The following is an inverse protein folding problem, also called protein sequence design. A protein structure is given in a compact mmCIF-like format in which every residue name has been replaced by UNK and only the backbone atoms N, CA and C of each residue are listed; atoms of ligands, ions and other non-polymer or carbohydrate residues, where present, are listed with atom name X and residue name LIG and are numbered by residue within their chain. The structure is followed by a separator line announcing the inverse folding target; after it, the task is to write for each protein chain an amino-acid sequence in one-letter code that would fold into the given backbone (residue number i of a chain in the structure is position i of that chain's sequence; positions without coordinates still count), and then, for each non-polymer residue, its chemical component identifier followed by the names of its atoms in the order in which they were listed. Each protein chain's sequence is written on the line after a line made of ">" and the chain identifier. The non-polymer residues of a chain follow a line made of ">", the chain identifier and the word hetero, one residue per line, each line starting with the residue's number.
data_IF_953331578520
#
_entry.id   IF_953331578520
#
_cell.length_a   1.000
_cell.length_b   1.000
_cell.length_c   1.000
_cell.angle_alpha   90.00
_cell.angle_beta   90.00
_cell.angle_gamma   90.00
#
_symmetry.space_group_name_H-M   'P 1'
#
loop_
_entity.id
_entity.type
_entity.pdbx_description
1 polymer ?
#
# COMPACT_ATOMS: atom_id res chain seq x y z
N UNK A 1 -6.56 -58.09 40.28
CA UNK A 1 -7.08 -57.90 39.30
C UNK A 1 -6.78 -56.18 39.59
N UNK A 2 -5.63 -55.74 38.51
CA UNK A 2 -5.46 -54.41 39.34
C UNK A 2 -5.25 -53.37 38.12
N UNK A 3 -6.73 -52.66 38.17
CA UNK A 3 -7.47 -52.08 36.92
C UNK A 3 -6.44 -50.49 37.09
N UNK A 4 -5.59 -50.02 36.27
CA UNK A 4 -4.99 -49.29 35.55
C UNK A 4 -5.95 -48.14 34.54
N UNK A 5 -6.55 -47.21 35.59
CA UNK A 5 -7.37 -46.40 34.81
C UNK A 5 -7.19 -44.99 34.74
N UNK A 6 -5.19 -44.85 35.67
CA UNK A 6 -5.12 -42.81 35.67
C UNK A 6 -4.78 -42.82 34.41
N UNK A 7 -4.26 -43.63 33.12
CA UNK A 7 -3.64 -42.91 32.34
C UNK A 7 -4.90 -42.49 31.21
N UNK A 8 -5.50 -42.31 30.62
CA UNK A 8 -6.84 -42.78 30.16
C UNK A 8 -7.44 -41.54 29.58
N UNK A 9 -7.84 -41.12 31.03
CA UNK A 9 -8.27 -39.39 31.04
C UNK A 9 -7.17 -38.27 30.61
N UNK A 10 -6.22 -38.51 31.49
CA UNK A 10 -5.03 -37.32 30.81
C UNK A 10 -5.07 -37.34 29.65
N UNK A 11 -4.87 -38.72 28.92
CA UNK A 11 -4.65 -38.46 27.46
C UNK A 11 -5.97 -38.02 26.43
N UNK A 12 -7.22 -38.42 26.77
CA UNK A 12 -8.30 -37.37 26.58
C UNK A 12 -8.45 -36.15 26.67
N UNK A 13 -7.55 -35.37 27.89
CA UNK A 13 -7.81 -34.19 28.04
C UNK A 13 -6.72 -33.46 27.30
N UNK A 14 -5.56 -33.78 27.26
CA UNK A 14 -4.14 -33.17 26.14
C UNK A 14 -5.26 -33.83 24.78
N UNK A 15 -5.61 -34.26 24.53
CA UNK A 15 -6.05 -34.49 22.99
C UNK A 15 -7.31 -33.54 22.51
N UNK A 16 -8.10 -33.40 23.95
CA UNK A 16 -8.78 -32.13 23.74
C UNK A 16 -8.36 -31.41 23.85
N UNK A 17 -7.47 -30.84 24.08
CA UNK A 17 -6.59 -29.44 24.64
C UNK A 17 -6.04 -29.46 23.19
N UNK A 18 -5.34 -29.95 22.58
CA UNK A 18 -4.70 -30.28 21.20
C UNK A 18 -5.85 -29.51 20.36
N UNK A 19 -6.65 -29.84 20.03
CA UNK A 19 -8.15 -30.47 19.37
C UNK A 19 -8.58 -28.80 19.49
N UNK A 20 -8.63 -28.33 20.87
CA UNK A 20 -9.48 -26.91 20.70
C UNK A 20 -8.34 -25.78 20.43
N UNK A 21 -6.83 -25.81 20.20
CA UNK A 21 -5.71 -25.13 20.07
C UNK A 21 -5.92 -25.37 18.60
N UNK A 22 -5.75 -26.40 17.61
CA UNK A 22 -5.32 -26.53 16.39
C UNK A 22 -7.45 -25.79 15.58
N UNK A 23 -8.42 -26.05 16.49
CA UNK A 23 -9.57 -25.28 15.74
C UNK A 23 -9.55 -24.22 16.06
N UNK A 24 -8.56 -22.94 16.61
CA UNK A 24 -8.75 -22.02 17.03
C UNK A 24 -7.47 -20.81 16.38
N UNK A 25 -6.63 -21.78 15.23
CA UNK A 25 -5.75 -20.99 14.93
C UNK A 25 -6.73 -21.33 13.07
N UNK A 26 -7.46 -20.50 13.03
CA UNK A 26 -8.00 -20.41 11.81
C UNK A 26 -6.91 -18.74 11.59
N UNK A 27 -6.25 -18.39 11.00
CA UNK A 27 -5.37 -17.08 11.06
C UNK A 27 -6.88 -16.55 10.27
N UNK A 28 -7.40 -15.78 10.88
CA UNK A 28 -8.54 -14.71 10.17
C UNK A 28 -7.82 -14.18 8.81
N UNK A 29 -8.39 -13.82 7.91
CA UNK A 29 -7.94 -13.12 6.48
C UNK A 29 -7.45 -11.96 6.87
N UNK A 30 -6.35 -11.18 7.54
CA UNK A 30 -6.35 -10.00 7.63
C UNK A 30 -6.24 -9.15 6.68
N UNK A 31 -7.35 -8.45 6.57
CA UNK A 31 -7.51 -7.56 5.01
C UNK A 31 -6.37 -6.80 5.47
N UNK A 32 -5.50 -6.36 4.49
CA UNK A 32 -4.24 -5.25 4.00
C UNK A 32 -5.03 -3.95 4.36
N UNK A 33 -4.20 -3.32 5.43
CA UNK A 33 -4.81 -2.07 5.92
C UNK A 33 -4.59 -1.21 4.45
N UNK A 34 -5.21 -0.50 4.38
CA UNK A 34 -4.38 0.99 3.46
C UNK A 34 -4.53 2.11 3.45
N UNK A 35 -3.77 2.87 2.96
CA UNK A 35 -3.42 4.85 2.54
C UNK A 35 -4.35 4.65 1.34
N UNK A 36 -5.27 5.30 1.55
CA UNK A 36 -6.04 5.78 0.34
C UNK A 36 -5.71 7.56 0.05
N UNK A 37 -5.16 7.89 -0.90
CA UNK A 37 -5.34 9.11 -1.43
C UNK A 37 -5.74 9.93 -2.38
N UNK A 38 -6.52 10.68 -2.08
CA UNK A 38 -8.12 11.09 -3.16
C UNK A 38 -6.88 12.26 -4.25
N UNK A 39 -7.83 12.04 -5.52
CA UNK A 39 -7.42 13.52 -6.42
C UNK A 39 -8.53 13.25 -6.80
N UNK A 40 -8.94 15.24 -6.73
CA UNK A 40 -10.37 15.39 -6.35
C UNK A 40 -10.34 16.43 -7.69
N UNK A 41 -11.71 16.31 -8.96
CA UNK A 41 -11.24 17.22 -9.70
C UNK A 41 -12.28 18.41 -9.29
N UNK A 42 -11.68 19.78 -9.61
CA UNK A 42 -10.45 20.05 -10.93
C UNK A 42 -9.23 19.97 -9.89
N UNK A 43 -8.73 19.43 -10.43
CA UNK A 43 -6.54 18.86 -10.24
C UNK A 43 -5.51 19.86 -10.64
N UNK A 44 -4.95 20.38 -10.66
CA UNK A 44 -3.74 21.31 -11.03
C UNK A 44 -2.84 20.73 -11.17
N UNK A 45 -1.95 20.74 -11.90
CA UNK A 45 -0.56 20.26 -12.68
C UNK A 45 -0.43 19.79 -13.81
N UNK A 46 0.21 18.64 -13.82
CA UNK A 46 0.31 18.21 -15.37
C UNK A 46 0.85 16.64 -15.57
N UNK A 47 0.38 15.96 -16.30
CA UNK A 47 1.10 14.74 -17.27
C UNK A 47 1.65 14.73 -18.33
N UNK A 48 2.63 14.18 -18.75
CA UNK A 48 2.98 14.20 -20.10
C UNK A 48 4.00 13.09 -20.10
N UNK A 49 4.45 12.97 -21.70
CA UNK A 49 5.29 12.33 -22.31
C UNK A 49 5.62 12.29 -23.68
N UNK A 50 7.01 12.84 -23.73
CA UNK A 50 7.92 13.54 -24.81
C UNK A 50 7.81 12.74 -26.10
N UNK A 51 7.51 11.17 -26.01
CA UNK A 51 7.59 10.45 -27.24
C UNK A 51 9.27 9.67 -27.25
N UNK A 52 9.95 8.84 -28.54
CA UNK A 52 11.09 7.97 -27.57
C UNK A 52 11.13 7.13 -27.01
N UNK A 53 12.30 7.18 -25.66
CA UNK A 53 12.45 6.48 -24.80
C UNK A 53 12.47 7.36 -23.16
N UNK A 54 11.85 8.42 -23.26
CA UNK A 54 11.61 9.26 -22.58
C UNK A 54 10.74 8.42 -21.73
N UNK A 55 10.46 9.16 -20.20
CA UNK A 55 9.42 8.60 -18.87
C UNK A 55 7.97 9.35 -19.19
N UNK A 56 7.01 8.52 -18.41
CA UNK A 56 5.99 9.43 -18.14
C UNK A 56 6.40 10.27 -16.74
N UNK A 57 6.25 12.14 -17.11
CA UNK A 57 6.25 12.79 -15.99
C UNK A 57 4.68 13.53 -15.49
N UNK A 58 4.62 13.02 -14.14
CA UNK A 58 3.54 13.81 -13.49
C UNK A 58 4.34 15.33 -12.68
N UNK A 59 3.46 16.24 -12.67
CA UNK A 59 4.52 17.25 -11.99
C UNK A 59 3.03 17.80 -11.22
N UNK A 60 3.24 18.45 -10.26
CA UNK A 60 2.49 19.33 -9.15
C UNK A 60 1.34 19.20 -9.07
N UNK A 61 0.62 17.62 -9.29
CA UNK A 61 -0.32 16.95 -9.19
C UNK A 61 -1.27 17.25 -7.75
N UNK A 62 -2.23 18.18 -7.89
CA UNK A 62 -3.04 18.29 -6.61
C UNK A 62 -3.59 16.79 -5.73
N UNK A 63 -3.45 17.13 -4.26
CA UNK A 63 -3.90 15.27 -3.82
C UNK A 63 -4.49 16.25 -2.60
N UNK A 64 -5.54 16.37 -2.25
CA UNK A 64 -6.51 16.65 -1.76
C UNK A 64 -6.70 16.18 0.28
N UNK A 65 -6.83 14.61 -0.06
CA UNK A 65 -7.49 14.21 1.13
C UNK A 65 -6.55 12.79 1.17
N UNK A 66 -6.19 12.34 2.73
CA UNK A 66 -6.09 10.84 2.69
C UNK A 66 -7.11 10.17 3.74
N UNK A 67 -6.87 8.74 3.77
CA UNK A 67 -7.97 8.32 4.61
C UNK A 67 -6.99 6.49 4.52
N UNK A 68 -7.17 6.32 5.85
CA UNK A 68 -7.08 5.09 6.04
C UNK A 68 -7.79 3.97 6.32
N UNK A 69 -8.16 3.08 5.45
CA UNK A 69 -9.29 1.41 5.60
C UNK A 69 -8.70 0.77 6.11
N UNK A 70 -9.49 0.05 7.17
CA UNK A 70 -9.12 -0.78 7.99
C UNK A 70 -7.78 -1.12 8.74
N UNK A 71 -7.58 0.29 8.79
CA UNK A 71 -6.39 1.18 9.67
C UNK A 71 -6.75 0.41 11.29
N UNK A 72 -5.66 0.07 11.89
CA UNK A 72 -6.20 0.11 13.67
C UNK A 72 -6.03 1.14 14.56
N UNK A 73 -5.83 2.33 14.01
CA UNK A 73 -6.44 3.81 14.42
C UNK A 73 -6.67 4.36 13.46
N UNK A 74 -7.63 5.12 13.87
CA UNK A 74 -8.06 6.50 12.87
C UNK A 74 -8.95 5.56 11.64
N UNK A 75 -9.75 4.62 11.55
CA UNK A 75 -10.07 3.88 10.41
C UNK A 75 -11.08 4.70 9.91
N UNK A 76 -11.33 4.52 8.71
CA UNK A 76 -12.15 5.48 8.10
C UNK A 76 -11.64 6.92 8.11
N UNK A 77 -11.49 7.61 9.39
CA UNK A 77 -10.84 9.11 9.44
C UNK A 77 -10.12 9.95 8.14
N UNK A 78 -11.03 10.10 7.24
CA UNK A 78 -9.98 11.39 6.59
C UNK A 78 -9.51 12.60 7.18
N UNK A 79 -8.75 13.00 6.48
CA UNK A 79 -7.83 14.34 6.24
C UNK A 79 -7.52 14.98 5.38
N UNK A 80 -7.62 16.22 5.79
CA UNK A 80 -7.57 16.86 4.40
C UNK A 80 -5.44 17.19 4.47
N UNK A 81 -5.49 17.38 3.45
CA UNK A 81 -4.05 17.55 2.91
C UNK A 81 -3.77 19.05 2.25
N UNK A 82 -2.95 19.65 2.99
CA UNK A 82 -2.60 21.11 3.05
C UNK A 82 -1.64 21.07 1.77
N UNK A 83 -1.83 21.94 0.22
CA UNK A 83 -0.48 22.16 -0.47
C UNK A 83 0.07 20.98 -1.03
N UNK A 84 -0.85 19.49 -1.18
CA UNK A 84 -0.01 18.59 -0.93
C UNK A 84 0.16 18.75 -2.82
N UNK A 85 1.13 17.78 -3.11
CA UNK A 85 1.82 17.75 -4.45
C UNK A 85 1.88 16.83 -5.13
N UNK A 86 2.07 15.74 -5.81
CA UNK A 86 2.28 14.81 -6.03
C UNK A 86 3.21 14.66 -7.43
N UNK A 87 4.40 14.65 -7.81
CA UNK A 87 5.35 15.03 -8.97
C UNK A 87 5.99 13.13 -8.50
N UNK A 88 5.94 12.85 -9.74
CA UNK A 88 6.50 11.69 -9.90
C UNK A 88 7.46 11.74 -11.86
N UNK A 89 8.31 10.65 -11.99
CA UNK A 89 9.30 10.35 -13.23
C UNK A 89 9.07 8.66 -13.63
N UNK A 90 8.55 8.10 -14.33
CA UNK A 90 8.60 6.65 -14.54
C UNK A 90 9.85 6.43 -15.10
N UNK A 91 10.18 5.01 -15.16
CA UNK A 91 10.82 4.28 -16.28
C UNK A 91 10.78 4.92 -17.68
N UNK A 92 11.89 4.53 -18.05
CA UNK A 92 11.39 5.13 -19.60
C UNK A 92 10.43 4.29 -20.53
N UNK A 93 10.05 4.65 -21.69
CA UNK A 93 8.88 4.22 -22.35
C UNK A 93 9.32 2.58 -22.63
N UNK A 94 8.52 1.41 -22.67
CA UNK A 94 9.59 0.49 -23.14
C UNK A 94 8.28 -0.54 -23.77
N UNK A 95 7.53 0.05 -24.38
CA UNK A 95 6.64 -0.78 -25.58
C UNK A 95 5.12 -0.02 -25.49
N UNK A 96 4.36 -0.49 -26.38
CA UNK A 96 2.66 -0.43 -25.98
C UNK A 96 1.90 -1.21 -27.07
N UNK A 97 0.48 -0.86 -27.13
CA UNK A 97 -0.71 -1.44 -28.07
C UNK A 97 -0.90 -0.10 -28.77
N UNK A 98 -1.83 -0.19 -29.73
CA UNK A 98 -2.33 1.23 -30.10
C UNK A 98 -3.13 1.62 -29.25
N UNK A 99 -3.35 1.33 -27.95
CA UNK A 99 -4.43 1.75 -26.98
C UNK A 99 -3.26 2.33 -25.39
N UNK A 100 -2.19 1.52 -25.67
CA UNK A 100 -1.18 1.86 -24.51
C UNK A 100 -0.34 2.51 -24.73
N UNK A 101 0.29 2.87 -23.63
CA UNK A 101 2.01 3.19 -23.48
C UNK A 101 2.68 2.56 -22.53
N UNK A 102 3.55 1.87 -21.95
CA UNK A 102 3.66 1.20 -21.48
C UNK A 102 5.35 1.59 -20.81
N UNK A 103 5.40 2.02 -19.50
CA UNK A 103 7.00 2.50 -19.33
C UNK A 103 7.33 1.56 -18.23
N UNK A 104 8.86 1.23 -18.59
CA UNK A 104 9.50 0.19 -17.39
C UNK A 104 9.33 0.92 -15.72
N UNK A 105 10.13 0.00 -15.02
CA UNK A 105 11.09 0.38 -13.67
C UNK A 105 11.79 1.65 -13.26
N UNK A 106 11.93 1.97 -12.53
CA UNK A 106 12.83 2.77 -12.31
C UNK A 106 12.15 4.30 -11.64
N UNK A 107 12.99 5.83 -12.00
CA UNK A 107 12.17 6.81 -11.96
C UNK A 107 12.17 7.02 -10.12
N UNK A 108 11.26 7.82 -9.86
CA UNK A 108 10.75 8.53 -8.49
C UNK A 108 9.26 8.73 -8.47
N UNK A 109 8.60 8.72 -7.46
CA UNK A 109 7.43 8.86 -7.41
C UNK A 109 7.31 9.89 -5.75
N UNK A 110 6.92 11.10 -5.37
CA UNK A 110 6.41 11.81 -4.33
C UNK A 110 5.55 12.65 -3.90
N UNK A 111 5.32 12.45 -2.92
CA UNK A 111 4.07 13.76 -2.62
C UNK A 111 4.92 14.36 -1.83
N UNK A 112 4.24 15.47 -1.08
CA UNK A 112 5.00 16.70 -0.52
C UNK A 112 3.48 17.36 -0.17
N UNK A 113 3.74 18.07 0.90
CA UNK A 113 2.58 18.76 2.21
C UNK A 113 2.47 18.43 3.26
N UNK A 114 1.29 19.42 3.77
CA UNK A 114 0.78 19.16 5.48
C UNK A 114 -0.41 18.23 4.94
N UNK A 115 -0.35 18.07 6.61
CA UNK A 115 -1.56 17.28 6.97
C UNK A 115 -2.61 17.53 8.51
N UNK A 116 -3.20 18.21 8.06
CA UNK A 116 -4.18 18.58 9.66
C UNK A 116 -4.72 17.46 10.27
N UNK A 117 -3.80 16.48 11.35
CA UNK A 117 -3.97 15.36 11.91
C UNK A 117 -5.33 15.31 13.00
N UNK A 118 -4.98 16.53 13.67
CA UNK A 118 -5.90 17.08 14.77
C UNK A 118 -7.67 17.87 14.31
N UNK A 119 -7.45 18.11 12.71
CA UNK A 119 -8.50 18.28 12.21
C UNK A 119 -9.49 19.72 13.05
N UNK A 120 -8.78 20.64 12.78
CA UNK A 120 -9.01 22.07 13.36
C UNK A 120 -8.51 23.24 12.42
N UNK A 121 -8.42 22.67 10.88
CA UNK A 121 -8.21 23.36 10.23
C UNK A 121 -6.87 24.44 9.80
N UNK A 122 -5.65 23.96 11.07
CA UNK A 122 -4.61 25.24 10.85
C UNK A 122 -3.39 23.42 10.74
N UNK A 123 -2.66 23.54 9.53
CA UNK A 123 -1.29 22.76 9.51
C UNK A 123 -0.15 23.17 9.86
N UNK A 124 -0.10 24.04 11.02
CA UNK A 124 0.95 24.90 10.84
C UNK A 124 1.15 24.68 12.26
N UNK A 125 0.00 24.24 13.11
CA UNK A 125 0.32 24.12 14.80
C UNK A 125 1.10 22.78 15.34
N UNK A 126 1.08 22.24 16.56
CA UNK A 126 1.64 20.76 17.15
C UNK A 126 0.67 20.07 16.97
N UNK A 127 0.94 18.64 16.51
CA UNK A 127 0.00 17.94 16.27
C UNK A 127 -0.03 17.24 14.94
N UNK A 128 0.42 18.15 13.67
CA UNK A 128 -0.16 18.14 12.56
C UNK A 128 1.09 18.34 11.51
N UNK A 129 1.41 17.75 10.77
CA UNK A 129 1.89 17.20 9.44
C UNK A 129 2.24 18.61 8.70
N UNK A 130 3.25 19.16 8.89
CA UNK A 130 3.54 20.05 8.17
C UNK A 130 4.14 20.55 6.63
N UNK A 131 3.07 21.97 6.07
CA UNK A 131 3.75 22.46 4.55
C UNK A 131 5.04 21.81 4.40
N UNK A 132 5.61 21.30 2.82
CA UNK A 132 6.70 20.84 2.84
C UNK A 132 7.29 19.62 3.22
N UNK A 133 6.44 18.83 4.21
CA UNK A 133 6.98 17.48 4.35
C UNK A 133 6.64 16.52 3.45
N UNK A 134 7.64 15.69 3.18
CA UNK A 134 7.28 14.63 2.23
C UNK A 134 5.68 13.36 3.05
N UNK A 135 5.28 12.89 2.36
CA UNK A 135 4.44 12.11 3.02
C UNK A 135 4.41 10.72 2.69
N UNK A 136 5.44 10.82 1.33
CA UNK A 136 5.61 9.37 0.94
C UNK A 136 6.55 9.93 -0.48
N UNK A 137 7.64 8.95 -0.42
CA UNK A 137 8.48 8.72 -1.57
C UNK A 137 8.43 7.79 -1.88
N UNK A 138 8.93 7.30 -3.55
CA UNK A 138 9.42 5.97 -3.81
C UNK A 138 9.62 5.75 -4.99
N UNK A 139 9.77 4.43 -5.58
CA UNK A 139 10.55 4.14 -6.99
C UNK A 139 9.33 3.59 -8.03
N UNK A 140 9.12 3.67 -9.09
CA UNK A 140 8.12 2.71 -10.05
C UNK A 140 8.56 1.66 -10.12
N UNK A 141 8.08 0.31 -9.89
CA UNK A 141 7.90 -1.14 -10.23
C UNK A 141 7.40 -1.28 -12.10
N UNK A 142 6.39 -0.71 -12.14
CA UNK A 142 5.57 -0.48 -13.82
C UNK A 142 4.89 0.72 -13.74
N UNK A 143 4.88 1.10 -15.21
CA UNK A 143 3.62 2.07 -15.35
C UNK A 143 3.05 1.89 -16.54
N UNK A 144 1.69 1.97 -17.03
CA UNK A 144 0.97 2.47 -18.38
C UNK A 144 0.10 3.47 -18.21
N UNK A 145 -0.17 3.85 -19.59
CA UNK A 145 -1.26 4.79 -19.48
C UNK A 145 -1.80 4.11 -20.93
N UNK A 146 -3.49 3.99 -20.41
CA UNK A 146 -4.23 3.79 -21.34
C UNK A 146 -5.46 5.00 -22.01
N UNK A 147 -5.58 4.62 -22.86
CA UNK A 147 -6.40 5.39 -23.87
C UNK A 147 -8.49 4.77 -24.20
N UNK A 148 -8.70 5.32 -23.86
CA UNK A 148 -10.53 4.91 -23.92
C UNK A 148 -11.01 5.21 -25.27
N UNK A 149 -10.29 6.80 -25.81
CA UNK A 149 -10.60 7.37 -27.18
C UNK A 149 -9.81 8.42 -27.47
N UNK A 150 -9.89 9.22 -28.39
CA UNK A 150 -8.69 10.10 -29.21
C UNK A 150 -8.22 10.96 -27.57
N UNK A 151 -8.55 11.65 -26.71
CA UNK A 151 -8.64 12.46 -25.72
C UNK A 151 -8.68 11.54 -24.39
N UNK A 152 -9.38 11.69 -23.62
CA UNK A 152 -9.63 10.67 -22.16
C UNK A 152 -8.49 9.38 -21.99
N UNK A 153 -7.61 9.38 -20.97
CA UNK A 153 -6.79 8.52 -20.72
C UNK A 153 -6.82 8.38 -19.37
N UNK A 154 -6.11 7.41 -18.49
CA UNK A 154 -6.11 7.08 -17.55
C UNK A 154 -4.01 6.83 -17.21
N UNK A 155 -3.55 6.91 -16.53
CA UNK A 155 -2.27 6.63 -16.51
C UNK A 155 -2.60 6.09 -14.98
N UNK A 156 -1.76 4.50 -14.96
CA UNK A 156 -2.03 3.27 -13.68
C UNK A 156 -0.60 2.83 -13.80
N UNK A 157 -0.09 2.81 -12.01
CA UNK A 157 1.09 2.60 -12.11
C UNK A 157 1.60 1.84 -10.68
N UNK A 158 1.96 0.99 -10.42
CA UNK A 158 2.56 0.18 -9.45
C UNK A 158 3.85 0.75 -9.12
N UNK A 159 4.28 0.92 -7.40
CA UNK A 159 5.32 1.54 -7.23
C UNK A 159 5.64 1.30 -5.36
N UNK A 160 6.74 1.52 -5.25
CA UNK A 160 7.30 0.64 -3.68
C UNK A 160 7.73 2.19 -3.00
N UNK A 161 7.27 2.31 -1.95
CA UNK A 161 7.39 3.99 -1.18
C UNK A 161 7.91 3.50 0.30
N UNK A 162 8.18 4.83 0.82
CA UNK A 162 8.27 4.48 2.13
C UNK A 162 7.53 5.73 2.65
N UNK A 163 6.48 5.85 3.56
CA UNK A 163 5.74 6.44 4.16
C UNK A 163 6.45 7.40 5.67
N UNK A 164 5.62 8.83 5.81
CA UNK A 164 5.99 9.70 6.92
C UNK A 164 5.26 8.97 8.48
N UNK A 165 6.69 8.94 8.99
CA UNK A 165 6.44 8.54 10.77
C UNK A 165 5.10 8.79 11.49
N UNK A 166 4.93 10.00 11.07
CA UNK A 166 3.35 10.75 11.72
C UNK A 166 2.19 10.07 11.36
N UNK A 167 2.41 10.29 9.88
CA UNK A 167 1.13 9.78 9.03
C UNK A 167 0.86 8.53 9.27
N UNK A 168 1.71 8.18 9.70
CA UNK A 168 1.90 5.91 9.84
C UNK A 168 1.56 5.92 11.81
N UNK A 169 1.84 7.16 12.09
CA UNK A 169 1.46 6.37 13.52
C UNK A 169 -0.26 7.38 14.16
N UNK A 170 -0.22 8.12 13.26
CA UNK A 170 -1.90 8.70 13.02
C UNK A 170 -2.72 7.31 12.84
N UNK A 171 -2.28 6.65 12.28
CA UNK A 171 -3.39 5.44 11.66
C UNK A 171 -2.79 4.14 11.85
N UNK A 172 -2.09 3.89 12.98
CA UNK A 172 -1.51 3.13 14.21
C UNK A 172 -0.68 1.66 12.57
N UNK A 173 0.36 2.65 11.68
CA UNK A 173 0.58 1.62 10.58
C UNK A 173 1.90 1.10 11.20
N UNK A 174 2.31 0.25 10.58
CA UNK A 174 4.33 -0.33 10.86
C UNK A 174 4.92 0.76 10.29
N UNK A 175 6.01 0.78 10.93
CA UNK A 175 6.70 2.26 10.49
C UNK A 175 8.33 1.53 10.05
N UNK A 176 9.00 2.12 9.15
CA UNK A 176 10.55 1.59 8.56
C UNK A 176 10.25 0.73 7.99
N UNK A 177 9.15 0.03 7.29
CA UNK A 177 9.26 -1.03 5.71
C UNK A 177 8.62 -0.39 4.79
N UNK A 178 8.51 -0.66 3.57
CA UNK A 178 8.59 -0.29 2.56
C UNK A 178 6.87 -1.37 2.02
N UNK A 179 5.84 0.11 1.46
CA UNK A 179 4.72 -0.03 1.23
C UNK A 179 4.73 -0.38 -0.10
N UNK A 180 3.49 -1.74 -0.31
CA UNK A 180 3.16 -1.45 -1.93
C UNK A 180 2.05 -0.14 -2.50
N UNK A 181 2.17 0.60 -3.36
CA UNK A 181 1.29 1.47 -3.83
C UNK A 181 1.25 0.97 -5.29
N UNK A 182 0.12 1.75 -5.54
CA UNK A 182 -0.44 2.02 -7.00
C UNK A 182 -1.32 3.15 -7.10
N UNK A 183 -1.39 3.82 -7.93
CA UNK A 183 -2.11 4.79 -8.34
C UNK A 183 -3.14 4.52 -10.06
N UNK A 184 -4.37 5.37 -10.11
CA UNK A 184 -5.06 5.32 -11.32
C UNK A 184 -5.51 7.36 -11.41
N UNK A 185 -4.54 8.35 -12.54
CA UNK A 185 -5.09 9.16 -12.46
C UNK A 185 -5.49 9.64 -14.19
N UNK A 186 -6.66 10.08 -13.97
CA UNK A 186 -7.18 9.90 -15.44
C UNK A 186 -7.18 11.60 -15.72
N UNK A 187 -6.68 12.05 -17.20
CA UNK A 187 -6.78 13.24 -17.58
C UNK A 187 -6.83 12.96 -19.49
N UNK A 188 -7.11 14.63 -19.55
CA UNK A 188 -7.36 14.34 -21.21
C UNK A 188 -6.58 15.08 -22.07
N UNK A 189 -5.95 14.28 -23.01
CA UNK A 189 -4.69 14.70 -23.92
C UNK A 189 -4.86 14.82 -25.47
N UNK A 190 -4.12 15.27 -26.52
CA UNK A 190 -4.35 14.37 -27.65
C UNK A 190 -2.79 13.35 -27.73
N UNK A 191 -2.91 12.61 -28.68
CA UNK A 191 -1.76 11.65 -29.01
C UNK A 191 -2.18 10.61 -28.68
N UNK A 192 -1.53 9.31 -29.63
CA UNK A 192 -1.80 8.25 -29.84
C UNK A 192 -0.23 7.28 -29.66
N UNK A 193 -0.62 6.21 -28.94
CA UNK A 193 1.03 5.39 -29.29
C UNK A 193 1.45 4.99 -30.57
N UNK A 194 2.72 5.20 -30.59
CA UNK A 194 3.82 5.60 -29.22
C UNK A 194 4.05 6.98 -29.29
N UNK A 195 3.39 8.14 -29.95
CA UNK A 195 3.74 9.29 -29.25
C UNK A 195 2.93 9.86 -28.81
N UNK A 196 4.00 11.05 -28.19
CA UNK A 196 4.14 11.77 -27.45
C UNK A 196 2.64 12.08 -26.78
N UNK A 197 2.45 12.93 -25.78
CA UNK A 197 1.21 13.45 -25.19
C UNK A 197 1.79 15.02 -23.95
N UNK A 198 0.80 16.15 -23.59
CA UNK A 198 1.11 16.76 -22.87
C UNK A 198 -0.51 17.31 -22.15
N UNK A 199 -1.03 17.10 -21.02
CA UNK A 199 -2.01 17.93 -20.34
C UNK A 199 -1.43 18.36 -19.18
N UNK A 200 -2.43 19.49 -19.46
CA UNK A 200 -2.73 20.20 -17.32
C UNK A 200 -4.41 19.78 -17.07
N UNK A 201 -4.96 18.68 -18.05
CA UNK A 201 -6.64 18.78 -17.97
C UNK A 201 -6.77 17.41 -17.07
N UNK A 202 -6.15 17.62 -15.55
CA UNK A 202 -6.46 16.12 -15.31
C UNK A 202 -7.78 16.21 -14.63
N UNK A 203 -8.62 15.45 -13.78
CA UNK A 203 -9.85 14.80 -13.79
C UNK A 203 -9.63 14.26 -12.31
N UNK A 204 -9.84 12.62 -12.07
CA UNK A 204 -9.70 12.61 -10.73
C UNK A 204 -8.38 11.32 -10.89
N UNK A 205 -8.45 10.97 -9.56
CA UNK A 205 -7.50 9.67 -9.40
C UNK A 205 -7.76 9.55 -7.88
N UNK A 206 -7.16 8.29 -7.80
CA UNK A 206 -6.68 7.99 -6.19
C UNK A 206 -4.93 6.91 -6.18
N UNK A 207 -4.51 7.32 -4.85
CA UNK A 207 -3.41 6.94 -4.68
C UNK A 207 -3.61 5.86 -3.67
N UNK A 208 -2.79 4.46 -3.90
CA UNK A 208 -3.46 3.45 -2.67
C UNK A 208 -2.03 2.79 -2.48
N UNK A 209 -2.09 2.17 -1.13
CA UNK A 209 -0.77 1.75 -0.72
C UNK A 209 -0.96 1.01 0.54
N UNK A 210 -0.79 -0.22 0.23
CA UNK A 210 -1.32 -1.53 1.71
C UNK A 210 0.24 -1.72 2.22
N UNK A 211 0.50 -2.14 3.24
CA UNK A 211 1.36 -2.72 4.15
C UNK A 211 1.46 -4.06 3.33
N UNK A 212 2.87 -4.66 2.80
CA UNK A 212 3.38 -5.89 2.52
C UNK A 212 2.50 -6.79 4.10
N UNK A 213 1.94 -7.30 3.73
CA UNK A 213 1.25 -8.41 4.43
C UNK A 213 2.65 -9.31 5.04
N UNK A 214 2.21 -9.47 6.61
CA UNK A 214 3.26 -10.36 6.96
C UNK A 214 3.14 -11.67 6.81
N UNK A 215 3.93 -12.47 6.07
CA UNK A 215 3.38 -14.17 5.16
C UNK A 215 3.36 -14.83 6.64
N UNK A 216 2.01 -15.49 6.20
CA UNK A 216 1.67 -16.44 7.07
C UNK A 216 2.80 -17.50 7.18
N UNK A 217 3.66 -17.70 6.08
CA UNK A 217 4.75 -18.59 7.08
C UNK A 217 5.47 -18.43 7.92
N UNK A 218 6.19 -17.15 8.63
CA UNK A 218 6.38 -16.87 9.69
C UNK A 218 5.51 -17.47 10.89
N UNK A 219 4.14 -17.52 10.94
CA UNK A 219 3.51 -18.17 12.18
C UNK A 219 3.72 -19.31 11.56
N UNK A 220 3.13 -20.11 10.37
CA UNK A 220 3.56 -21.38 10.51
C UNK A 220 4.93 -21.94 10.57
N UNK A 221 5.77 -21.03 10.37
CA UNK A 221 7.29 -21.82 10.80
C UNK A 221 7.71 -21.81 12.47
N UNK A 222 7.04 -20.82 12.85
CA UNK A 222 7.26 -20.70 14.34
C UNK A 222 5.51 -21.79 15.03
N UNK A 223 4.74 -22.04 14.85
CA UNK A 223 3.93 -22.69 15.39
C UNK A 223 4.85 -24.28 14.63
N UNK A 224 4.98 -24.54 13.63
CA UNK A 224 5.46 -25.79 13.39
C UNK A 224 6.95 -26.27 13.96
N UNK A 225 8.02 -25.25 14.65
CA UNK A 225 8.89 -25.36 15.14
C UNK A 225 8.19 -25.95 16.61
N UNK A 226 7.55 -25.60 17.24
CA UNK A 226 7.07 -25.15 18.98
C UNK A 226 6.48 -27.33 18.36
N UNK A 227 5.42 -27.23 17.26
CA UNK A 227 5.33 -28.67 17.10
C UNK A 227 6.38 -29.81 17.35
N UNK A 228 7.27 -29.19 16.32
CA UNK A 228 8.98 -30.34 16.51
C UNK A 228 9.28 -30.67 17.82
N UNK A 229 9.48 -29.07 18.45
CA UNK A 229 10.28 -29.12 19.62
C UNK A 229 9.41 -30.23 20.79
N UNK A 230 8.18 -30.25 20.34
CA UNK A 230 7.40 -30.49 21.57
C UNK A 230 7.33 -32.56 21.39
N UNK A 231 7.55 -32.14 19.86
CA UNK A 231 7.50 -34.26 19.93
C UNK A 231 8.79 -34.48 19.93
N UNK A 232 9.77 -33.83 19.83
CA UNK A 232 11.46 -34.23 20.34
C UNK A 232 11.36 -34.35 21.83
N UNK A 233 11.15 -33.63 22.35
CA UNK A 233 10.85 -33.73 23.90
C UNK A 233 10.47 -34.80 24.20
N UNK A 234 9.06 -35.12 23.73
CA UNK A 234 8.41 -36.67 24.03
C UNK A 234 9.28 -37.36 24.05
N UNK A 235 9.99 -37.91 22.58
CA UNK A 235 10.85 -39.51 22.48
C UNK A 235 12.12 -38.91 23.14
N UNK A 236 12.48 -38.06 23.83
CA UNK A 236 13.95 -37.85 24.92
C UNK A 236 13.57 -38.36 25.94
N UNK A 237 12.35 -38.17 26.75
CA UNK A 237 11.58 -38.88 28.27
C UNK A 237 10.90 -39.66 27.99
N UNK A 238 10.65 -40.84 27.04
CA UNK A 238 10.76 -42.17 26.56
C UNK A 238 11.74 -43.02 27.14
N UNK A 239 12.72 -42.41 27.11
CA UNK A 239 14.27 -43.78 27.44
C UNK A 239 14.65 -43.44 28.72
#
# INVERSE_FOLDING_TARGET
>A
MKVETGNKWWFLLVLLFLVAIVGSVCPAPVQASILDFGVVAPTTGSISYAGGVAPLIGSDISVDMVVGLGTSSNDGVSRNLSNATLSFNTGGFSGGTPVTWDFGSGGSISLVGGVDLNNDGDTTDLGDIPDGTTLFSGSFDSATVIKSDTIFKVAVAAFTDTKNESLLAFYGLPQGIPYLGNFNISFNAAGSPPGAFRSTILLSGDITNTTVPEPATLTLLGSGMIGLAGFARRRLLKK
#
